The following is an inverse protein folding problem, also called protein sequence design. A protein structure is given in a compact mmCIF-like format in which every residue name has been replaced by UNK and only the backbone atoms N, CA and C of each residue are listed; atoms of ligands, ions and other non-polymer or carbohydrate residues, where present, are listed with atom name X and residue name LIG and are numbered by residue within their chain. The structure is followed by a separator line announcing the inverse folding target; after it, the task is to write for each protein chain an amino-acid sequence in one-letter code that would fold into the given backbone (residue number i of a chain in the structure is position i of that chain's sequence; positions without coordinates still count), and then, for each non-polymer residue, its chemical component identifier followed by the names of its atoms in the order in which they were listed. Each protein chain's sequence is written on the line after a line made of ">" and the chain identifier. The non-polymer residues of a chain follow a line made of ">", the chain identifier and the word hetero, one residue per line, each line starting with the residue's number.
data_IF_138571875211
#
_entry.id   IF_138571875211
#
_cell.length_a   1.000
_cell.length_b   1.000
_cell.length_c   1.000
_cell.angle_alpha   90.00
_cell.angle_beta   90.00
_cell.angle_gamma   90.00
#
_symmetry.space_group_name_H-M   'P 1'
#
loop_
_entity.id
_entity.type
_entity.pdbx_description
1 polymer ?
#
# COMPACT_ATOMS: atom_id res chain seq x y z
N UNK A 1 2.09 0.90 -11.88
CA UNK A 1 2.69 0.84 -13.80
C UNK A 1 3.90 -0.05 -13.55
N UNK A 2 4.13 -0.29 -15.16
CA UNK A 2 4.72 -2.00 -15.02
C UNK A 2 5.97 -1.07 -15.55
N UNK A 3 6.86 -2.42 -15.28
CA UNK A 3 8.31 -1.96 -15.09
C UNK A 3 8.94 -3.70 -15.28
N UNK A 4 10.78 -3.39 -16.18
CA UNK A 4 11.25 -4.35 -16.67
C UNK A 4 11.81 -4.62 -15.77
N UNK A 5 12.26 -6.18 -14.90
CA UNK A 5 13.19 -6.21 -13.86
C UNK A 5 13.49 -7.55 -14.22
N UNK A 6 15.06 -7.78 -14.44
CA UNK A 6 15.70 -9.63 -14.68
C UNK A 6 14.59 -10.18 -16.06
N UNK A 7 14.11 -9.30 -17.20
CA UNK A 7 13.32 -10.21 -17.85
C UNK A 7 12.01 -9.87 -18.58
N UNK A 8 11.58 -10.00 -16.97
CA UNK A 8 9.95 -9.96 -16.87
C UNK A 8 9.41 -8.88 -16.55
N UNK A 9 8.15 -8.62 -17.29
CA UNK A 9 7.30 -7.44 -17.22
C UNK A 9 6.38 -7.31 -15.78
N UNK A 10 6.64 -6.57 -14.49
CA UNK A 10 6.32 -6.75 -13.35
C UNK A 10 5.49 -5.32 -13.07
N UNK A 11 4.15 -5.48 -12.21
CA UNK A 11 3.57 -4.49 -11.82
C UNK A 11 3.80 -3.64 -10.22
N UNK A 12 4.41 -2.76 -10.73
CA UNK A 12 4.91 -2.02 -9.18
C UNK A 12 3.65 -0.71 -8.51
N UNK A 13 2.95 -1.25 -7.79
CA UNK A 13 1.70 -0.45 -6.59
C UNK A 13 2.34 0.35 -5.41
N UNK A 14 1.49 1.58 -5.28
CA UNK A 14 2.00 2.29 -4.14
C UNK A 14 0.45 2.69 -4.20
N UNK A 15 0.31 2.93 -2.44
CA UNK A 15 -1.03 3.10 -2.09
C UNK A 15 -0.65 4.39 -1.39
N UNK A 16 -1.34 5.66 -1.98
CA UNK A 16 -0.48 6.97 -1.20
C UNK A 16 -1.36 7.86 -0.46
N UNK A 17 -2.71 7.59 -0.06
CA UNK A 17 -3.40 7.33 1.18
C UNK A 17 -4.07 6.59 2.44
N UNK A 18 -2.58 5.43 2.48
CA UNK A 18 -3.84 4.33 3.47
C UNK A 18 -4.32 5.70 5.01
N UNK A 19 -3.53 6.69 5.55
CA UNK A 19 -3.96 7.04 6.60
C UNK A 19 -5.78 7.15 7.05
N UNK A 20 -5.51 6.89 8.69
CA UNK A 20 -7.49 6.68 8.45
C UNK A 20 -8.00 8.10 9.48
N UNK A 21 -6.73 8.81 9.70
CA UNK A 21 -6.60 10.12 10.32
C UNK A 21 -7.82 10.94 9.77
N UNK A 22 -7.97 11.54 8.95
CA UNK A 22 -8.82 12.13 8.25
C UNK A 22 -10.25 11.41 8.14
N UNK A 23 -10.50 10.39 8.47
CA UNK A 23 -11.81 9.50 8.28
C UNK A 23 -12.45 9.03 9.84
N UNK A 24 -11.52 9.25 10.71
CA UNK A 24 -11.52 9.49 12.25
C UNK A 24 -13.44 10.53 12.42
N UNK A 25 -14.67 10.13 13.18
CA UNK A 25 -15.53 11.21 13.38
C UNK A 25 -14.71 12.82 14.09
N UNK A 26 -14.15 12.64 14.74
CA UNK A 26 -13.40 14.03 15.06
C UNK A 26 -13.79 15.01 13.95
N UNK A 27 -12.92 14.32 13.37
CA UNK A 27 -11.94 14.86 12.30
C UNK A 27 -12.68 15.07 10.91
N UNK A 28 -13.58 14.24 10.09
CA UNK A 28 -14.30 14.09 8.90
C UNK A 28 -15.39 15.48 8.86
N UNK A 29 -15.93 15.98 9.69
CA UNK A 29 -16.88 16.79 9.74
C UNK A 29 -15.30 18.69 9.36
N UNK A 30 -14.72 18.55 9.69
CA UNK A 30 -13.99 19.48 9.12
C UNK A 30 -13.09 19.41 8.16
N UNK A 31 -13.32 18.41 7.22
CA UNK A 31 -12.39 18.00 6.20
C UNK A 31 -13.29 18.39 5.08
N UNK A 32 -14.61 18.71 4.80
CA UNK A 32 -15.61 19.14 3.74
C UNK A 32 -15.60 18.46 2.87
N UNK A 33 -15.60 16.80 3.10
CA UNK A 33 -15.58 15.66 2.12
C UNK A 33 -16.93 14.55 3.00
N UNK A 34 -18.16 14.71 2.68
CA UNK A 34 -19.04 13.93 3.67
C UNK A 34 -19.14 12.26 2.65
N UNK A 35 -18.06 11.86 2.12
CA UNK A 35 -18.18 10.72 1.47
C UNK A 35 -16.86 9.93 1.75
N UNK A 36 -16.09 10.99 2.50
CA UNK A 36 -14.42 10.24 3.34
C UNK A 36 -14.67 8.73 3.33
N UNK A 37 -15.44 8.11 3.78
CA UNK A 37 -15.65 6.51 4.48
C UNK A 37 -15.70 5.90 3.27
N UNK A 38 -16.99 6.04 2.28
CA UNK A 38 -17.27 5.51 0.96
C UNK A 38 -16.46 5.52 0.44
N UNK A 39 -15.85 6.46 -0.45
CA UNK A 39 -14.69 6.34 -1.25
C UNK A 39 -13.52 5.76 -0.73
N UNK A 40 -12.98 5.54 0.85
CA UNK A 40 -12.25 4.40 0.75
C UNK A 40 -12.35 3.49 0.84
N UNK A 41 -14.00 2.84 1.44
CA UNK A 41 -13.84 1.67 1.13
C UNK A 41 -14.00 1.28 -0.27
N UNK A 42 -14.90 2.20 -1.12
CA UNK A 42 -14.34 1.70 -2.96
C UNK A 42 -13.07 1.52 -3.09
N UNK A 43 -11.61 2.13 -2.21
CA UNK A 43 -10.46 2.20 -2.86
C UNK A 43 -10.23 1.05 -2.24
N UNK A 44 -10.52 0.53 -0.90
CA UNK A 44 -9.97 -0.80 -0.55
C UNK A 44 -10.15 -2.36 -1.28
N UNK A 45 -11.74 -2.06 -1.57
CA UNK A 45 -12.26 -2.96 -2.64
C UNK A 45 -11.51 -3.43 -3.64
N UNK A 46 -11.40 -1.71 -4.61
CA UNK A 46 -10.35 -2.37 -6.38
C UNK A 46 -9.05 -2.38 -5.85
N UNK A 47 -8.27 -1.72 -4.88
CA UNK A 47 -6.82 -2.10 -4.55
C UNK A 47 -6.61 -3.50 -4.42
N UNK A 48 -8.04 -4.92 -4.14
CA UNK A 48 -7.54 -5.88 -4.02
C UNK A 48 -7.47 -6.45 -4.92
N UNK A 49 -8.41 -6.14 -5.96
CA UNK A 49 -8.75 -6.84 -7.35
C UNK A 49 -7.25 -6.31 -8.36
N UNK A 50 -6.38 -5.56 -7.64
CA UNK A 50 -4.92 -5.31 -8.37
C UNK A 50 -3.69 -5.89 -8.19
N UNK A 51 -3.60 -7.10 -8.71
CA UNK A 51 -1.84 -7.84 -8.69
C UNK A 51 -1.03 -6.72 -8.85
N UNK A 52 -0.12 -6.67 -7.81
CA UNK A 52 0.94 -5.53 -7.94
C UNK A 52 2.33 -6.61 -7.31
N UNK A 53 3.06 -6.85 -7.94
CA UNK A 53 4.51 -7.62 -7.88
C UNK A 53 5.61 -6.75 -7.07
N UNK A 54 5.75 -5.21 -7.58
CA UNK A 54 6.58 -4.90 -6.17
C UNK A 54 5.66 -3.27 -5.52
N UNK A 55 5.64 -3.72 -4.42
CA UNK A 55 5.20 -2.84 -3.39
C UNK A 55 6.35 -1.70 -2.90
N UNK A 56 5.52 -0.26 -3.13
CA UNK A 56 5.92 0.87 -3.03
C UNK A 56 5.20 0.89 -1.85
N UNK A 57 5.89 1.84 -0.94
CA UNK A 57 5.22 2.30 0.56
C UNK A 57 5.24 3.57 -0.18
N UNK A 58 3.97 4.77 0.24
CA UNK A 58 3.83 6.01 0.11
C UNK A 58 4.93 6.39 1.63
N UNK A 59 4.85 6.23 2.55
CA UNK A 59 6.37 6.33 3.54
C UNK A 59 6.73 4.87 3.95
N UNK A 60 8.45 5.65 4.24
CA UNK A 60 9.22 4.05 3.98
C UNK A 60 9.06 2.91 5.35
N UNK A 61 8.38 3.48 5.83
CA UNK A 61 8.06 2.50 7.62
C UNK A 61 7.09 1.48 6.53
N UNK A 62 6.22 1.68 5.74
CA UNK A 62 4.92 1.01 5.73
C UNK A 62 5.38 -0.39 4.95
N UNK A 63 6.35 -0.28 3.62
CA UNK A 63 7.09 -1.80 3.60
C UNK A 63 8.44 -1.88 4.23
N UNK A 64 8.67 -1.43 5.07
CA UNK A 64 10.60 -2.03 5.28
C UNK A 64 11.35 -1.27 4.20
N UNK A 65 11.03 -0.16 3.02
CA UNK A 65 11.89 0.30 2.13
C UNK A 65 13.46 0.44 2.88
N UNK A 66 13.79 0.85 3.94
CA UNK A 66 15.50 1.35 4.12
C UNK A 66 15.79 -0.64 4.54
N UNK A 67 15.90 -1.30 5.01
CA UNK A 67 15.66 -2.89 5.23
C UNK A 67 16.11 -3.66 4.08
N UNK A 68 14.58 -3.75 3.09
CA UNK A 68 15.02 -4.24 1.56
C UNK A 68 16.08 -3.05 0.78
N UNK A 69 16.44 -2.21 0.79
CA UNK A 69 17.50 -1.74 0.63
C UNK A 69 18.91 -1.91 0.76
N UNK A 70 18.72 -1.90 2.11
CA UNK A 70 20.30 -2.65 1.93
C UNK A 70 20.08 -4.24 2.24
N UNK A 71 19.30 -4.95 2.29
CA UNK A 71 19.20 -6.60 1.64
C UNK A 71 19.54 -6.48 0.00
N UNK A 72 18.64 -5.74 -0.47
CA UNK A 72 19.11 -5.11 -2.46
C UNK A 72 20.57 -4.76 -2.40
N UNK A 73 21.36 -3.99 -1.44
CA UNK A 73 22.30 -3.61 -1.49
C UNK A 73 23.77 -4.74 -1.87
N UNK A 74 23.09 -5.71 -0.53
CA UNK A 74 23.93 -6.65 -0.54
C UNK A 74 23.85 -8.05 -1.23
N UNK A 75 23.27 -7.76 -2.61
CA UNK A 75 22.99 -8.82 -3.10
C UNK A 75 22.15 -9.53 -3.15
N UNK A 76 21.05 -9.76 -2.03
CA UNK A 76 19.69 -10.43 -1.98
C UNK A 76 19.20 -11.19 -3.36
N UNK A 77 18.37 -12.15 -3.68
CA UNK A 77 18.04 -12.63 -4.67
C UNK A 77 16.46 -13.50 -4.54
N UNK A 78 15.31 -13.02 -5.04
CA UNK A 78 15.31 -12.30 -5.66
C UNK A 78 14.95 -10.63 -4.99
N UNK A 79 14.99 -9.92 -6.25
CA UNK A 79 14.97 -8.08 -5.62
C UNK A 79 13.95 -8.47 -4.55
N UNK A 80 13.83 -7.66 -2.99
CA UNK A 80 13.43 -7.66 -1.70
C UNK A 80 12.32 -7.29 -1.83
N UNK A 81 12.29 -5.89 -3.04
CA UNK A 81 10.81 -5.19 -2.99
C UNK A 81 9.83 -6.11 -3.73
N UNK A 82 10.20 -7.17 -4.79
CA UNK A 82 8.84 -8.08 -5.29
C UNK A 82 8.32 -9.09 -3.99
N UNK A 83 7.18 -8.26 -3.60
CA UNK A 83 6.46 -8.31 -2.33
C UNK A 83 4.97 -8.17 -2.13
N UNK A 84 4.73 -9.28 -3.10
CA UNK A 84 3.17 -9.35 -3.49
C UNK A 84 2.16 -9.84 -1.89
N UNK A 85 3.09 -10.26 -1.15
CA UNK A 85 2.62 -10.74 0.01
C UNK A 85 2.49 -10.12 1.07
N UNK A 86 3.67 -9.00 1.38
CA UNK A 86 3.63 -7.99 1.72
C UNK A 86 2.53 -6.48 1.28
N UNK A 87 2.28 -6.83 0.12
CA UNK A 87 0.95 -5.97 -0.40
C UNK A 87 -0.43 -5.88 0.12
N UNK A 88 -0.51 -7.28 -0.34
CA UNK A 88 -2.06 -8.28 -0.21
C UNK A 88 -2.29 -8.01 1.86
N UNK A 89 -1.18 -8.00 2.63
CA UNK A 89 -1.20 -7.70 4.15
C UNK A 89 -1.49 -6.45 4.64
N UNK A 90 -0.30 -5.47 3.96
CA UNK A 90 -0.80 -3.77 4.00
C UNK A 90 -2.03 -3.68 4.32
N UNK A 91 -2.83 -3.99 2.80
CA UNK A 91 -3.86 -3.89 2.50
C UNK A 91 -5.01 -4.70 3.57
N UNK A 92 -4.98 -5.55 3.82
CA UNK A 92 -5.55 -6.22 4.91
C UNK A 92 -5.61 -5.48 6.28
N UNK A 93 -4.50 -5.01 6.59
CA UNK A 93 -4.23 -4.61 8.03
C UNK A 93 -5.13 -3.17 8.28
N UNK A 94 -4.78 -2.38 6.85
CA UNK A 94 -5.39 -1.28 6.78
C UNK A 94 -7.32 -1.39 6.80
N UNK A 95 -7.34 -2.77 6.25
CA UNK A 95 -8.86 -2.84 6.18
C UNK A 95 -9.63 -3.09 7.15
N UNK A 96 -8.57 -3.74 8.38
CA UNK A 96 -8.96 -4.06 9.51
C UNK A 96 -8.92 -2.79 10.76
N UNK A 97 -8.15 -1.99 10.36
CA UNK A 97 -8.27 -1.02 11.51
C UNK A 97 -9.16 0.07 10.35
N UNK A 98 -9.38 0.19 9.48
CA UNK A 98 -10.92 0.79 8.64
C UNK A 98 -12.04 0.47 9.54
N UNK A 99 -12.35 -0.72 9.31
CA UNK A 99 -13.46 -1.36 10.10
C UNK A 99 -14.11 -1.11 11.56
N UNK A 100 -12.49 -0.77 12.31
CA UNK A 100 -12.73 -0.13 13.84
C UNK A 100 -13.46 1.41 13.86
N UNK A 101 -13.45 2.12 13.14
CA UNK A 101 -13.45 3.53 12.63
C UNK A 101 -15.10 4.10 12.77
#
# INVERSE_FOLDING_TARGET
>A
FDVQVDGKCLTAGLFGGPGLWTLEDEHRDAQGYPRNRQGFSETLKYLRTVDVDIWLGAHPHQNNTFDKFERLRRGERPNPFIDPVGWKQFLADIESDFQKL
#
